data_IF_362000342585
#
_entry.id   IF_362000342585
#
_cell.length_a   1.000
_cell.length_b   1.000
_cell.length_c   1.000
_cell.angle_alpha   90.00
_cell.angle_beta   90.00
_cell.angle_gamma   90.00
#
_symmetry.space_group_name_H-M   'P 1'
#
loop_
_entity.id
_entity.type
_entity.pdbx_description
1 polymer ?
#
# COMPACT_ATOMS: atom_id res chain seq x y z
N UNK A 1 -5.36 -20.43 -24.09
CA UNK A 1 -4.05 -19.86 -23.24
C UNK A 1 -3.52 -18.39 -23.25
N UNK A 2 -3.67 -18.21 -24.24
CA UNK A 2 -3.68 -16.47 -24.49
C UNK A 2 -4.56 -15.47 -23.86
N UNK A 3 -5.29 -15.55 -23.57
CA UNK A 3 -6.31 -14.56 -23.08
C UNK A 3 -5.38 -14.46 -21.51
N UNK A 4 -5.08 -15.27 -20.61
CA UNK A 4 -4.49 -15.17 -19.12
C UNK A 4 -3.11 -14.59 -19.15
N UNK A 5 -2.88 -14.43 -20.65
CA UNK A 5 -1.18 -13.36 -20.38
C UNK A 5 -1.51 -12.04 -20.79
N UNK A 6 -2.09 -11.43 -21.54
CA UNK A 6 -2.82 -10.19 -21.02
C UNK A 6 -3.17 -9.77 -20.15
N UNK A 7 -4.25 -10.68 -19.41
CA UNK A 7 -4.51 -10.24 -17.71
C UNK A 7 -3.73 -10.15 -16.85
N UNK A 8 -2.59 -11.17 -17.02
CA UNK A 8 -1.29 -11.35 -16.08
C UNK A 8 -0.29 -10.15 -16.61
N UNK A 9 0.22 -9.19 -17.19
CA UNK A 9 0.50 -8.31 -17.56
C UNK A 9 -0.13 -7.11 -17.21
N UNK A 10 -1.58 -6.77 -17.41
CA UNK A 10 -2.17 -5.53 -17.13
C UNK A 10 -2.02 -5.97 -15.71
N UNK A 11 -2.66 -7.05 -14.76
CA UNK A 11 -2.66 -7.00 -13.22
C UNK A 11 -0.77 -6.57 -12.97
N UNK A 12 -0.06 -7.09 -13.24
CA UNK A 12 1.48 -7.03 -12.93
C UNK A 12 1.82 -4.98 -13.00
N UNK A 13 0.97 -4.81 -14.56
CA UNK A 13 1.25 -3.17 -14.35
C UNK A 13 0.25 -2.62 -13.61
N UNK A 14 -0.81 -2.56 -12.84
CA UNK A 14 -1.90 -2.46 -11.75
C UNK A 14 -0.62 -2.58 -10.34
N UNK A 15 -0.25 -3.63 -10.23
CA UNK A 15 0.40 -3.51 -8.99
C UNK A 15 1.66 -2.92 -8.54
N UNK A 16 1.99 -2.75 -9.80
CA UNK A 16 3.48 -1.73 -10.07
C UNK A 16 2.99 -0.98 -9.98
N UNK A 17 2.16 0.14 -10.60
CA UNK A 17 1.47 1.73 -10.60
C UNK A 17 1.11 1.88 -9.06
N UNK A 18 0.29 1.10 -8.38
CA UNK A 18 -0.36 1.25 -7.25
C UNK A 18 0.80 1.39 -6.10
N UNK A 19 1.67 0.29 -5.77
CA UNK A 19 2.42 0.18 -5.44
C UNK A 19 3.82 1.48 -5.67
N UNK A 20 3.78 1.95 -6.37
CA UNK A 20 4.75 2.83 -7.25
C UNK A 20 3.89 4.46 -6.02
N UNK A 21 3.07 4.38 -6.66
CA UNK A 21 1.94 5.59 -6.05
C UNK A 21 2.14 5.82 -4.62
N UNK A 22 2.29 4.39 -3.33
CA UNK A 22 2.21 4.50 -2.47
C UNK A 22 3.44 4.66 -1.92
N UNK A 23 4.63 3.90 -2.45
CA UNK A 23 5.78 4.43 -2.19
C UNK A 23 6.08 5.80 -2.34
N UNK A 24 5.99 6.29 -3.40
CA UNK A 24 6.02 8.06 -3.51
C UNK A 24 5.86 8.94 -2.60
N UNK A 25 4.42 8.25 -1.98
CA UNK A 25 3.85 9.44 -0.80
C UNK A 25 5.02 8.39 0.89
N UNK A 26 5.27 7.37 0.66
CA UNK A 26 5.85 7.68 1.60
C UNK A 26 7.66 7.95 1.58
N UNK A 27 7.71 8.03 0.25
CA UNK A 27 9.67 8.17 0.00
C UNK A 27 9.26 10.20 0.59
N UNK A 28 8.17 10.47 0.20
CA UNK A 28 7.62 12.13 0.52
C UNK A 28 7.93 12.44 1.53
N UNK A 29 7.34 12.04 2.76
CA UNK A 29 6.92 12.14 3.94
C UNK A 29 8.22 11.96 4.64
N UNK A 30 9.41 11.02 4.09
CA UNK A 30 10.54 10.75 4.97
C UNK A 30 11.77 11.62 4.28
N UNK A 31 11.21 12.43 2.93
CA UNK A 31 12.71 13.58 2.39
C UNK A 31 11.92 15.50 3.63
N UNK A 32 10.54 15.17 2.80
CA UNK A 32 9.89 16.82 3.41
C UNK A 32 9.62 16.29 4.33
N UNK A 33 10.52 16.64 5.83
CA UNK A 33 9.56 16.07 7.01
C UNK A 33 9.71 17.57 7.64
N UNK A 34 9.97 18.49 7.66
CA UNK A 34 9.98 19.83 8.42
C UNK A 34 8.71 21.02 7.51
N UNK A 35 8.73 20.93 6.24
CA UNK A 35 7.79 21.62 5.00
C UNK A 35 6.66 21.23 5.17
N UNK A 36 6.17 19.84 5.51
CA UNK A 36 5.19 18.84 5.60
C UNK A 36 4.39 19.13 7.23
N UNK A 37 5.19 19.37 8.00
CA UNK A 37 4.47 19.46 9.32
C UNK A 37 3.65 21.17 9.90
N UNK A 38 4.43 22.07 8.82
CA UNK A 38 3.60 23.51 9.06
C UNK A 38 2.21 23.47 7.95
N UNK A 39 2.08 22.49 7.45
CA UNK A 39 1.10 22.39 6.48
C UNK A 39 -0.31 22.06 6.35
N UNK A 40 -0.26 21.03 7.60
CA UNK A 40 -1.44 20.71 8.16
C UNK A 40 -1.61 20.14 9.64
N UNK A 41 -3.26 20.40 10.69
CA UNK A 41 -3.06 20.13 11.63
C UNK A 41 -3.26 18.35 11.35
N UNK A 42 -3.00 17.62 10.32
CA UNK A 42 -2.88 15.90 10.00
C UNK A 42 -1.82 15.45 10.35
N UNK A 43 -0.76 16.26 9.40
CA UNK A 43 0.55 15.71 9.81
C UNK A 43 0.99 16.20 11.44
N UNK A 44 0.36 17.24 11.93
CA UNK A 44 0.66 17.31 13.32
C UNK A 44 0.33 16.26 14.26
N UNK A 45 -0.56 15.63 13.81
CA UNK A 45 -1.65 14.67 14.58
C UNK A 45 -0.74 13.43 14.71
N UNK A 46 -0.65 13.40 13.19
CA UNK A 46 0.39 12.08 13.04
C UNK A 46 1.70 11.65 13.78
N UNK A 47 2.44 13.32 13.39
CA UNK A 47 4.03 13.36 14.16
C UNK A 47 3.65 13.25 15.62
N UNK A 48 3.22 13.59 16.63
CA UNK A 48 2.50 13.54 18.04
C UNK A 48 2.19 11.84 18.45
N UNK A 49 1.87 11.04 17.25
CA UNK A 49 1.97 9.98 18.05
C UNK A 49 2.88 9.26 17.50
N UNK A 50 4.08 9.20 16.04
CA UNK A 50 5.09 8.63 15.96
C UNK A 50 5.56 9.63 14.42
N UNK A 51 6.76 10.08 14.42
CA UNK A 51 7.49 10.89 13.61
C UNK A 51 7.34 10.75 11.98
N UNK A 52 6.82 11.80 11.20
CA UNK A 52 6.22 11.59 10.15
C UNK A 52 7.05 10.42 9.00
N UNK A 53 8.60 10.59 9.09
CA UNK A 53 9.78 9.99 8.52
C UNK A 53 9.01 8.10 8.62
N UNK A 54 8.88 8.11 9.90
CA UNK A 54 8.67 6.31 10.47
C UNK A 54 7.54 6.02 9.55
N UNK A 55 6.40 6.74 9.41
CA UNK A 55 5.14 6.32 8.96
C UNK A 55 5.47 6.13 7.46
N UNK A 56 6.24 7.78 6.83
CA UNK A 56 6.92 6.88 5.30
C UNK A 56 7.49 5.99 5.14
N UNK A 57 8.63 5.50 6.17
CA UNK A 57 9.35 4.37 5.91
C UNK A 57 8.42 2.75 6.20
N UNK A 58 7.42 3.25 7.06
CA UNK A 58 6.10 1.78 7.02
C UNK A 58 5.85 1.59 5.52
N UNK A 59 5.30 3.08 5.34
CA UNK A 59 4.39 2.62 4.06
C UNK A 59 5.41 2.22 2.57
N UNK A 60 6.35 2.64 2.76
CA UNK A 60 7.34 2.59 1.93
C UNK A 60 7.79 0.58 1.91
N UNK A 61 8.05 0.05 2.68
CA UNK A 61 8.71 -1.69 3.10
C UNK A 61 6.88 -2.02 2.78
N UNK A 62 6.01 -1.75 2.97
CA UNK A 62 4.90 -2.46 2.11
C UNK A 62 4.82 -1.98 1.30
N UNK A 63 5.01 -1.19 0.36
CA UNK A 63 4.61 -0.85 -0.95
C UNK A 63 5.72 -1.85 -1.49
N UNK A 64 6.89 -1.79 -1.18
CA UNK A 64 7.90 -2.62 -2.39
C UNK A 64 7.57 -4.31 -2.21
N UNK A 65 7.27 -4.76 -1.03
CA UNK A 65 6.38 -5.79 -0.86
C UNK A 65 5.36 -6.15 -2.27
N UNK A 66 4.75 -5.08 -2.37
CA UNK A 66 3.35 -5.20 -3.89
C UNK A 66 4.14 -4.76 -5.24
N UNK A 67 5.07 -4.13 -5.28
CA UNK A 67 5.68 -4.19 -6.00
C UNK A 67 6.53 -5.17 -6.75
N UNK A 68 7.09 -5.84 -5.72
CA UNK A 68 7.99 -7.01 -6.04
C UNK A 68 7.23 -8.11 -5.94
N UNK A 69 5.90 -8.37 -5.50
CA UNK A 69 5.02 -9.31 -6.06
C UNK A 69 4.78 -9.84 -7.21
N UNK A 70 4.65 -8.91 -8.35
CA UNK A 70 3.95 -9.47 -9.75
C UNK A 70 5.50 -10.14 -9.94
N UNK A 71 6.81 -10.10 -10.11
CA UNK A 71 7.98 -10.79 -10.70
C UNK A 71 7.70 -12.11 -10.38
N UNK A 72 6.83 -13.10 -9.08
CA UNK A 72 6.38 -14.26 -8.56
C UNK A 72 5.31 -14.46 -9.27
N UNK A 73 4.63 -13.69 -9.77
CA UNK A 73 3.52 -14.07 -10.43
C UNK A 73 3.17 -14.94 -11.47
N UNK A 74 4.10 -15.76 -12.41
CA UNK A 74 4.31 -16.52 -12.67
C UNK A 74 4.32 -17.99 -12.40
N UNK A 75 4.84 -17.77 -11.04
CA UNK A 75 5.52 -18.96 -10.34
C UNK A 75 4.62 -19.23 -9.58
N UNK A 76 3.50 -18.47 -9.42
CA UNK A 76 2.42 -18.93 -8.56
C UNK A 76 1.57 -19.92 -8.30
N UNK A 77 1.41 -20.68 -9.66
CA UNK A 77 1.14 -22.34 -9.25
C UNK A 77 2.29 -23.18 -9.03
N UNK A 78 3.75 -22.92 -8.49
CA UNK A 78 4.68 -23.64 -7.71
C UNK A 78 4.54 -23.35 -6.57
N UNK A 79 4.30 -21.66 -6.16
CA UNK A 79 5.13 -21.41 -4.60
C UNK A 79 4.17 -20.55 -4.74
N UNK A 80 4.42 -20.23 -3.18
CA UNK A 80 3.48 -19.47 -2.46
C UNK A 80 3.76 -18.27 -2.34
N UNK A 81 5.21 -17.50 -2.84
CA UNK A 81 5.77 -16.42 -2.92
C UNK A 81 4.81 -14.84 -2.72
N UNK A 82 4.45 -15.08 -4.43
CA UNK A 82 3.44 -14.08 -5.04
C UNK A 82 2.62 -13.92 -3.71
N UNK A 83 1.55 -15.02 -3.05
CA UNK A 83 0.25 -15.41 -2.56
C UNK A 83 1.02 -14.05 -0.87
N UNK A 84 2.08 -14.76 -0.35
CA UNK A 84 2.90 -13.97 1.08
C UNK A 84 2.91 -12.88 0.49
N UNK A 85 3.49 -12.52 -0.48
CA UNK A 85 4.31 -11.00 -0.76
C UNK A 85 2.58 -10.13 -0.76
N UNK A 86 1.45 -10.60 -1.30
CA UNK A 86 0.87 -9.90 -1.55
C UNK A 86 -0.48 -10.01 0.30
N UNK A 87 -0.14 -10.54 0.54
CA UNK A 87 -0.75 -11.01 1.91
C UNK A 87 -0.48 -9.80 2.89
N UNK A 88 0.99 -10.20 3.24
CA UNK A 88 1.79 -9.34 4.20
C UNK A 88 2.16 -7.52 3.58
N UNK A 89 2.16 -7.16 2.38
CA UNK A 89 2.62 -6.07 1.94
C UNK A 89 0.96 -5.17 1.96
N UNK A 90 -0.34 -6.24 1.13
CA UNK A 90 -1.56 -5.77 1.12
C UNK A 90 -2.24 -5.69 2.34
N UNK A 91 -1.67 -6.45 3.35
CA UNK A 91 -2.56 -6.23 4.20
C UNK A 91 -1.77 -5.00 5.54
N UNK A 92 -0.69 -5.30 5.45
CA UNK A 92 0.27 -3.97 6.10
C UNK A 92 0.08 -2.52 5.55
N UNK A 93 -0.09 -2.21 4.17
CA UNK A 93 -0.39 -1.47 3.45
C UNK A 93 -2.01 -1.14 3.93
N UNK A 94 -2.89 -1.84 3.86
CA UNK A 94 -4.40 -1.82 4.09
C UNK A 94 -4.38 -1.21 5.93
N UNK A 95 -4.09 -1.81 6.54
CA UNK A 95 -4.13 -1.30 7.95
C UNK A 95 -2.93 0.18 8.14
N UNK A 96 -2.11 0.36 7.41
CA UNK A 96 -1.56 1.80 7.45
C UNK A 96 -2.33 2.40 6.82
N UNK A 97 -2.74 2.53 5.53
CA UNK A 97 -3.68 3.70 4.91
C UNK A 97 -5.46 3.81 5.50
N UNK A 98 -5.88 2.94 6.31
CA UNK A 98 -7.04 3.08 7.71
C UNK A 98 -7.06 4.05 8.23
N UNK A 99 -5.10 3.81 9.05
CA UNK A 99 -5.01 4.68 10.01
C UNK A 99 -4.90 6.06 9.36
N UNK A 100 -4.13 6.33 8.22
CA UNK A 100 -3.77 7.62 7.46
C UNK A 100 -5.52 8.48 7.30
N UNK A 101 -5.93 7.47 6.85
CA UNK A 101 -7.54 7.95 6.56
C UNK A 101 -8.32 8.48 7.85
N UNK A 102 -8.16 7.34 8.46
CA UNK A 102 -9.01 8.15 10.18
C UNK A 102 -8.72 9.35 10.50
N UNK A 103 -7.28 9.46 10.37
CA UNK A 103 -6.65 11.10 10.76
C UNK A 103 -7.18 11.92 9.96
N UNK A 104 -6.67 11.20 8.56
CA UNK A 104 -7.28 12.67 7.74
C UNK A 104 -8.30 13.06 7.92
N UNK A 105 -9.97 12.62 8.30
CA UNK A 105 -11.17 12.90 7.75
C UNK A 105 -11.32 14.52 8.91
N UNK A 106 -10.50 14.24 9.66
CA UNK A 106 -10.76 15.95 10.55
C UNK A 106 -10.22 16.32 10.27
N UNK A 107 -8.93 16.29 9.80
CA UNK A 107 -7.72 17.08 9.94
C UNK A 107 -6.75 17.72 8.31
N UNK A 108 -7.56 17.12 7.60
CA UNK A 108 -6.81 17.18 6.39
C UNK A 108 -7.58 18.81 5.44
N UNK A 109 -6.29 19.12 4.68
CA UNK A 109 -6.62 20.23 4.15
C UNK A 109 -7.52 20.46 3.33
N UNK A 110 -7.52 18.97 2.68
CA UNK A 110 -8.41 18.71 1.46
C UNK A 110 -9.17 17.52 1.31
N UNK A 111 -10.10 17.04 0.95
CA UNK A 111 -11.08 15.85 0.96
C UNK A 111 -11.41 15.24 0.21
N UNK A 112 -10.10 15.05 -0.99
CA UNK A 112 -9.54 14.67 -1.95
C UNK A 112 -8.46 13.45 -1.10
N UNK A 113 -7.56 13.70 -0.19
CA UNK A 113 -6.73 13.16 0.37
C UNK A 113 -6.76 12.00 1.42
N UNK A 114 -8.24 12.26 2.17
CA UNK A 114 -8.54 11.26 3.03
C UNK A 114 -9.35 10.06 2.01
N UNK A 115 -10.15 10.80 1.15
CA UNK A 115 -10.38 9.39 -0.13
C UNK A 115 -9.53 8.93 -1.00
N UNK A 116 -8.24 9.57 -0.80
CA UNK A 116 -7.20 8.70 -1.79
C UNK A 116 -6.54 7.45 -1.08
N UNK A 117 -6.51 7.83 0.66
CA UNK A 117 -6.16 6.64 1.70
C UNK A 117 -7.14 6.02 1.64
N UNK A 118 -8.50 6.13 2.15
CA UNK A 118 -9.60 4.88 1.77
C UNK A 118 -9.42 3.95 0.47
N UNK A 119 -9.20 5.09 -0.40
CA UNK A 119 -9.12 4.16 -1.71
C UNK A 119 -7.85 3.21 -1.26
N UNK A 120 -6.80 3.71 -1.51
CA UNK A 120 -5.82 2.85 -1.36
C UNK A 120 -5.94 1.74 -0.08
N UNK A 121 -6.53 2.20 0.70
CA UNK A 121 -6.78 1.02 2.33
C UNK A 121 -7.45 -0.53 1.44
N UNK A 122 -8.52 0.13 0.88
CA UNK A 122 -9.70 -0.74 0.03
C UNK A 122 -8.98 -1.35 -0.55
N UNK A 123 -8.10 -1.32 -1.57
CA UNK A 123 -7.64 -1.90 -2.67
C UNK A 123 -6.09 -2.74 -1.83
N UNK A 124 -5.51 -2.42 -1.05
CA UNK A 124 -4.37 -3.00 -0.39
C UNK A 124 -5.22 -4.32 0.58
N UNK A 125 -6.13 -4.07 1.20
CA UNK A 125 -6.95 -5.46 2.13
C UNK A 125 -7.27 -5.83 1.21
N UNK A 126 -8.19 -5.97 -0.19
CA UNK A 126 -8.60 -6.70 -1.13
C UNK A 126 -7.22 -7.39 -1.29
N UNK A 127 -6.27 -6.72 -2.14
CA UNK A 127 -4.70 -7.58 -2.31
C UNK A 127 -4.61 -8.69 -1.13
N UNK A 128 -5.06 -8.09 0.04
CA UNK A 128 -4.08 -8.69 1.74
C UNK A 128 -5.10 -10.27 1.65
N UNK A 129 -6.31 -9.95 1.74
CA UNK A 129 -7.22 -11.31 1.41
C UNK A 129 -7.33 -12.04 0.80
N UNK A 130 -7.12 -10.84 -0.95
CA UNK A 130 -6.97 -12.51 -1.78
C UNK A 130 -5.61 -13.37 -1.62
N UNK A 131 -4.98 -12.86 -1.44
CA UNK A 131 -3.58 -13.59 -1.22
C UNK A 131 -3.25 -14.38 0.19
N UNK A 132 -4.32 -14.09 0.94
CA UNK A 132 -4.34 -14.91 2.08
C UNK A 132 -5.26 -15.87 1.57
N UNK A 133 -6.18 -15.94 1.27
CA UNK A 133 -7.13 -17.13 0.77
C UNK A 133 -6.41 -17.89 -0.34
N UNK A 134 -5.68 -17.32 -0.89
CA UNK A 134 -4.67 -18.35 -2.06
C UNK A 134 -3.72 -19.24 -0.93
N UNK A 135 -3.34 -18.63 -0.20
CA UNK A 135 -2.54 -19.49 0.88
C UNK A 135 -2.93 -20.43 1.45
N UNK A 136 -3.82 -20.06 2.10
CA UNK A 136 -5.25 -21.19 2.46
C UNK A 136 -5.68 -22.24 1.68
N UNK A 137 -6.18 -21.84 0.44
CA UNK A 137 -6.34 -23.32 -0.55
C UNK A 137 -5.37 -24.04 -1.12
N UNK A 138 -3.84 -23.63 -1.19
CA UNK A 138 -2.65 -24.69 -1.14
C UNK A 138 -2.56 -25.65 -0.17
N UNK A 139 -3.14 -25.20 1.06
CA UNK A 139 -2.86 -25.94 2.33
C UNK A 139 -3.64 -27.22 2.00
#
# INVERSE_FOLDING_TARGET
MKDNETTYKMFSIFMLGVGLMMFERGFFWTKEQNDVLDDSDFYMALHQIMPIWMWGVMGMIFSILIIIAPFFLPKQHLNNKFNYLCLIGGTGNGIFYFLMTSASIYNAINWLTPLQFATFATINILIGFYGGAAVVRKR
#
